data_IF_050094825349
#
_entry.id   IF_050094825349
#
_cell.length_a   1.000
_cell.length_b   1.000
_cell.length_c   1.000
_cell.angle_alpha   90.00
_cell.angle_beta   90.00
_cell.angle_gamma   90.00
#
_symmetry.space_group_name_H-M   'P 1'
#
loop_
_entity.id
_entity.type
_entity.pdbx_description
1 polymer ?
#
# COMPACT_ATOMS: atom_id res chain seq x y z
N UNK A 1 -80.83 -6.66 11.40
CA UNK A 1 -79.71 -7.75 10.89
C UNK A 1 -78.52 -6.97 10.85
N UNK A 2 -77.66 -7.48 11.54
CA UNK A 2 -76.15 -7.13 11.37
C UNK A 2 -75.43 -7.54 10.67
N UNK A 3 -74.50 -6.81 9.55
CA UNK A 3 -73.50 -7.56 9.03
C UNK A 3 -72.43 -6.47 9.25
N UNK A 4 -71.24 -6.73 10.27
CA UNK A 4 -70.22 -6.34 9.87
C UNK A 4 -68.79 -7.21 9.75
N UNK A 5 -68.45 -5.89 8.61
CA UNK A 5 -67.31 -6.62 7.63
C UNK A 5 -65.61 -6.14 8.59
N UNK A 6 -65.71 -7.29 8.86
CA UNK A 6 -64.27 -7.48 9.51
C UNK A 6 -62.99 -6.95 9.28
N UNK A 7 -62.31 -5.93 8.73
CA UNK A 7 -61.16 -5.68 8.08
C UNK A 7 -59.97 -6.42 9.33
N UNK A 8 -59.34 -7.37 9.08
CA UNK A 8 -58.12 -7.83 9.26
C UNK A 8 -57.06 -7.29 8.87
N UNK A 9 -56.82 -6.53 9.65
CA UNK A 9 -55.60 -5.65 9.17
C UNK A 9 -53.94 -6.06 9.74
N UNK A 10 -53.16 -7.00 9.04
CA UNK A 10 -52.12 -7.55 9.08
C UNK A 10 -51.55 -6.70 9.01
N UNK A 11 -50.74 -6.45 9.80
CA UNK A 11 -49.47 -5.15 10.42
C UNK A 11 -48.22 -6.36 10.14
N UNK A 12 -47.64 -6.14 9.06
CA UNK A 12 -46.22 -7.24 8.82
C UNK A 12 -45.40 -5.87 9.37
N UNK A 13 -44.78 -6.18 10.72
CA UNK A 13 -43.74 -5.25 11.14
C UNK A 13 -42.62 -5.72 10.48
N UNK A 14 -42.65 -5.23 9.18
CA UNK A 14 -41.11 -5.33 9.16
C UNK A 14 -39.73 -4.68 9.94
N UNK A 15 -39.26 -5.60 10.46
CA UNK A 15 -38.21 -5.51 11.49
C UNK A 15 -36.57 -5.03 10.00
N UNK A 16 -37.01 -3.38 9.71
CA UNK A 16 -35.60 -2.98 9.67
C UNK A 16 -34.30 -3.27 10.34
N UNK A 17 -33.38 -4.11 10.06
CA UNK A 17 -32.71 -4.11 10.82
C UNK A 17 -31.43 -3.18 10.20
N UNK A 18 -32.13 -1.93 11.01
CA UNK A 18 -31.07 -0.53 11.15
C UNK A 18 -29.55 -1.09 10.75
N UNK A 19 -28.88 -1.59 9.84
CA UNK A 19 -27.22 -1.33 9.75
C UNK A 19 -26.72 -0.10 9.86
N UNK A 20 -26.47 0.20 11.31
CA UNK A 20 -25.60 1.73 11.23
C UNK A 20 -24.78 2.33 10.37
N UNK A 21 -24.59 3.13 10.14
CA UNK A 21 -23.79 3.93 8.88
C UNK A 21 -22.27 2.93 8.98
N UNK A 22 -22.44 2.21 7.42
CA UNK A 22 -21.33 1.11 7.56
C UNK A 22 -19.69 2.41 8.09
N UNK A 23 -19.04 1.84 8.76
CA UNK A 23 -18.03 2.41 9.56
C UNK A 23 -16.79 2.46 7.91
N UNK A 24 -16.72 3.35 7.74
CA UNK A 24 -15.48 3.47 6.16
C UNK A 24 -14.58 3.23 6.94
N UNK A 25 -13.75 3.13 8.22
CA UNK A 25 -12.43 3.15 8.34
C UNK A 25 -12.65 1.52 9.07
N UNK A 26 -13.84 0.95 9.07
CA UNK A 26 -13.79 -0.59 9.47
C UNK A 26 -13.25 -1.75 8.09
N UNK A 27 -13.08 -2.82 8.54
CA UNK A 27 -12.81 -3.79 7.30
C UNK A 27 -12.19 -3.37 5.97
N UNK A 28 -10.45 -2.76 6.68
CA UNK A 28 -9.67 -2.56 5.86
C UNK A 28 -8.85 -4.11 5.54
N UNK A 29 -8.22 -4.12 4.44
CA UNK A 29 -7.33 -5.30 4.24
C UNK A 29 -5.81 -4.43 3.60
N UNK A 30 -5.08 -4.33 5.22
CA UNK A 30 -3.78 -4.00 5.04
C UNK A 30 -2.60 -4.99 4.13
N UNK A 31 -2.00 -4.39 3.39
CA UNK A 31 -0.89 -4.81 2.95
C UNK A 31 0.62 -3.80 3.26
N UNK A 32 1.64 -4.67 3.02
CA UNK A 32 3.16 -4.12 3.00
C UNK A 32 3.67 -4.04 1.83
N UNK A 33 4.46 -3.01 1.91
CA UNK A 33 5.54 -2.83 0.27
C UNK A 33 6.57 -2.01 0.81
N UNK A 34 8.04 -2.78 0.05
CA UNK A 34 9.34 -2.52 0.63
C UNK A 34 10.05 -1.92 -0.73
N UNK A 35 11.46 -1.49 -0.82
CA UNK A 35 12.07 -1.22 -1.28
C UNK A 35 13.13 -2.31 -1.72
N UNK A 36 13.14 -2.65 -3.12
CA UNK A 36 13.17 -4.49 -2.53
C UNK A 36 15.01 -3.81 -2.51
N UNK A 37 16.21 -4.70 -2.60
CA UNK A 37 17.33 -4.35 -2.55
C UNK A 37 18.23 -5.57 -3.04
N UNK A 38 18.64 -4.87 -4.49
CA UNK A 38 19.07 -5.88 -5.43
C UNK A 38 20.24 -6.96 -5.21
N UNK A 39 21.39 -6.59 -3.96
CA UNK A 39 21.55 -7.96 -3.31
C UNK A 39 21.12 -9.06 -2.82
N UNK A 40 20.00 -8.85 -2.86
CA UNK A 40 19.17 -10.37 -2.42
C UNK A 40 18.55 -10.85 -3.78
N UNK A 41 18.25 -10.58 -4.68
CA UNK A 41 17.89 -10.68 -6.03
C UNK A 41 18.68 -11.45 -6.85
N UNK A 42 18.34 -12.47 -7.84
CA UNK A 42 19.63 -13.46 -8.81
C UNK A 42 19.24 -13.60 -10.10
N UNK A 43 19.94 -13.18 -10.86
CA UNK A 43 19.13 -14.52 -12.46
C UNK A 43 20.05 -13.82 -13.74
N UNK A 44 19.53 -13.70 -14.64
CA UNK A 44 19.84 -13.38 -16.16
C UNK A 44 19.52 -11.77 -15.85
N UNK A 45 21.09 -10.88 -15.95
CA UNK A 45 20.79 -9.87 -16.25
C UNK A 45 20.23 -8.87 -17.64
N UNK A 46 19.14 -8.20 -17.34
CA UNK A 46 18.79 -7.56 -18.52
C UNK A 46 18.97 -5.98 -18.39
N UNK A 47 19.10 -5.29 -19.48
CA UNK A 47 19.28 -4.03 -19.88
C UNK A 47 17.80 -3.41 -19.26
N UNK A 48 17.59 -2.59 -18.74
CA UNK A 48 16.61 -1.48 -18.08
C UNK A 48 16.83 -0.26 -18.56
N UNK A 49 15.76 0.43 -19.39
CA UNK A 49 15.72 1.22 -20.15
C UNK A 49 14.76 2.67 -19.34
N UNK A 50 15.00 3.58 -18.92
CA UNK A 50 13.61 4.22 -18.63
C UNK A 50 14.67 6.09 -18.71
N UNK A 51 14.23 6.74 -17.54
CA UNK A 51 14.57 8.17 -17.46
C UNK A 51 15.91 7.96 -16.32
N UNK A 52 17.13 8.81 -16.45
CA UNK A 52 17.85 9.12 -16.28
C UNK A 52 17.87 10.06 -14.50
N UNK A 53 17.08 10.93 -14.67
CA UNK A 53 16.23 11.12 -13.29
C UNK A 53 15.10 11.36 -13.24
N UNK A 54 14.35 12.14 -12.51
CA UNK A 54 12.77 11.92 -12.22
C UNK A 54 12.43 13.29 -13.09
N UNK A 55 12.96 14.10 -13.59
CA UNK A 55 12.88 14.91 -14.32
C UNK A 55 12.79 14.77 -15.92
N UNK A 56 13.07 13.86 -16.07
CA UNK A 56 13.08 13.45 -17.35
C UNK A 56 12.47 13.83 -18.67
N UNK A 57 13.02 14.10 -19.91
CA UNK A 57 12.00 14.11 -20.63
C UNK A 57 12.27 12.85 -21.92
N UNK A 58 13.29 12.48 -21.48
CA UNK A 58 13.76 11.28 -22.64
C UNK A 58 13.77 9.74 -21.77
N UNK A 59 12.65 9.15 -21.90
CA UNK A 59 12.23 7.77 -21.30
C UNK A 59 12.46 6.56 -22.07
N UNK A 60 13.82 6.88 -22.38
CA UNK A 60 14.34 5.51 -23.26
C UNK A 60 15.84 5.52 -22.74
N UNK A 61 16.61 6.16 -22.10
CA UNK A 61 17.93 5.78 -21.52
C UNK A 61 18.29 4.76 -21.32
N UNK A 62 19.01 3.81 -21.57
CA UNK A 62 19.81 2.92 -20.63
C UNK A 62 20.33 3.40 -19.12
N UNK A 63 19.39 2.39 -18.15
CA UNK A 63 19.64 2.84 -16.89
C UNK A 63 20.73 1.76 -16.08
N UNK A 64 20.59 1.11 -16.50
CA UNK A 64 22.05 -0.21 -16.46
C UNK A 64 21.51 -1.84 -16.66
N UNK A 65 22.18 -2.74 -15.99
CA UNK A 65 22.09 -4.00 -16.17
C UNK A 65 21.37 -4.78 -14.80
N UNK A 66 20.28 -5.27 -14.54
CA UNK A 66 19.95 -5.75 -13.51
C UNK A 66 19.73 -6.95 -13.52
N UNK A 67 19.03 -7.95 -12.68
CA UNK A 67 18.71 -9.12 -12.18
C UNK A 67 17.23 -9.35 -12.90
N UNK A 68 16.64 -10.30 -13.34
CA UNK A 68 15.15 -10.37 -14.61
C UNK A 68 14.07 -10.11 -12.88
N UNK A 69 14.54 -10.45 -11.74
CA UNK A 69 13.72 -10.79 -10.51
C UNK A 69 13.56 -9.74 -9.52
N UNK A 70 15.11 -8.99 -9.83
CA UNK A 70 14.80 -7.39 -9.02
C UNK A 70 14.16 -6.75 -10.14
N UNK A 71 14.17 -6.52 -11.31
CA UNK A 71 13.26 -5.65 -12.15
C UNK A 71 11.83 -5.93 -11.95
N UNK A 72 11.35 -7.20 -11.45
CA UNK A 72 10.35 -7.60 -11.10
C UNK A 72 9.31 -7.09 -9.62
N UNK A 73 10.72 -7.41 -9.29
CA UNK A 73 10.46 -6.97 -7.88
C UNK A 73 10.41 -5.21 -7.61
N UNK A 74 11.13 -4.35 -8.33
CA UNK A 74 10.75 -3.20 -8.81
C UNK A 74 9.08 -2.50 -9.15
N UNK A 75 8.91 -3.27 -10.34
CA UNK A 75 7.73 -3.51 -11.01
C UNK A 75 6.85 -3.52 -9.98
N UNK A 76 6.90 -4.53 -8.74
CA UNK A 76 5.52 -4.77 -7.84
C UNK A 76 5.52 -4.15 -6.92
N UNK A 77 6.92 -3.46 -6.24
CA UNK A 77 6.96 -3.08 -5.17
C UNK A 77 7.60 -1.26 -5.52
N UNK A 78 7.36 -0.93 -6.29
CA UNK A 78 7.39 0.41 -7.01
C UNK A 78 8.85 0.90 -6.76
N UNK A 79 9.97 0.48 -5.91
CA UNK A 79 11.15 0.97 -6.10
C UNK A 79 12.16 -0.35 -5.60
N UNK A 80 13.10 0.18 -6.30
CA UNK A 80 14.42 -1.24 -5.17
C UNK A 80 15.78 0.09 -5.52
N UNK A 81 16.88 -0.36 -4.85
CA UNK A 81 17.97 -0.37 -4.05
C UNK A 81 18.68 -0.59 -5.26
N UNK A 82 19.85 -0.13 -5.79
CA UNK A 82 20.47 -0.52 -6.32
C UNK A 82 21.88 -0.44 -5.30
N UNK A 83 22.77 -1.86 -5.76
CA UNK A 83 23.84 -2.01 -4.61
C UNK A 83 25.29 -2.49 -5.66
N UNK A 84 24.82 -2.33 -7.02
CA UNK A 84 26.25 -2.88 -7.66
C UNK A 84 26.25 -2.17 -9.10
N UNK A 85 27.48 -1.84 -9.59
CA UNK A 85 27.48 -0.95 -11.21
C UNK A 85 27.36 0.46 -10.75
N UNK A 86 27.62 1.11 -11.87
CA UNK A 86 27.75 2.57 -11.65
C UNK A 86 26.60 3.55 -11.37
N UNK A 87 25.82 3.20 -10.44
CA UNK A 87 24.54 3.67 -9.90
C UNK A 87 24.33 2.85 -8.55
N UNK A 88 25.46 2.00 -7.69
CA UNK A 88 25.47 1.79 -6.81
C UNK A 88 25.01 3.15 -5.73
N UNK A 89 24.20 2.27 -5.14
CA UNK A 89 23.69 3.82 -3.82
C UNK A 89 22.82 4.36 -4.16
N UNK A 90 22.03 4.33 -5.35
CA UNK A 90 20.69 4.80 -6.12
C UNK A 90 19.62 4.04 -6.45
N UNK A 91 18.55 4.69 -6.48
CA UNK A 91 17.47 3.42 -6.11
C UNK A 91 16.50 3.75 -8.22
N UNK A 92 16.43 2.51 -8.57
CA UNK A 92 15.15 2.54 -9.76
C UNK A 92 13.80 2.47 -9.14
N UNK A 93 13.42 3.79 -9.61
CA UNK A 93 11.67 4.11 -9.32
C UNK A 93 11.18 3.74 -10.03
N UNK A 94 10.29 3.15 -9.96
CA UNK A 94 8.93 2.27 -11.24
C UNK A 94 7.55 2.99 -11.03
N UNK A 95 6.96 3.30 -11.95
CA UNK A 95 5.40 3.68 -11.81
C UNK A 95 4.81 2.98 -13.43
N UNK A 96 3.80 2.64 -13.33
CA UNK A 96 2.86 1.82 -14.83
C UNK A 96 2.77 3.07 -15.93
N UNK A 97 2.68 4.26 -15.85
CA UNK A 97 2.19 5.63 -16.15
C UNK A 97 3.46 5.98 -17.02
N UNK A 98 4.66 5.70 -16.39
CA UNK A 98 6.37 6.72 -16.85
C UNK A 98 7.44 4.95 -17.03
N UNK A 99 7.03 4.40 -16.31
CA UNK A 99 8.41 3.24 -16.56
C UNK A 99 9.53 3.46 -15.09
N UNK A 100 10.16 3.55 -15.57
CA UNK A 100 11.26 3.57 -14.60
C UNK A 100 12.35 4.79 -14.72
N UNK A 101 12.36 5.47 -13.74
CA UNK A 101 13.28 6.29 -13.32
C UNK A 101 14.25 6.36 -12.33
N UNK A 102 15.51 6.46 -12.32
CA UNK A 102 16.68 6.89 -11.42
C UNK A 102 16.33 8.27 -10.43
N UNK A 103 17.13 7.41 -9.18
CA UNK A 103 16.74 8.58 -8.03
C UNK A 103 18.03 8.66 -7.09
N UNK A 104 18.19 9.14 -6.29
CA UNK A 104 19.33 9.56 -4.91
C UNK A 104 18.12 8.59 -3.87
N UNK A 105 16.67 8.95 -4.30
CA UNK A 105 15.78 8.49 -3.02
C UNK A 105 14.69 7.46 -3.62
N UNK A 106 14.07 6.64 -2.70
CA UNK A 106 13.10 5.95 -3.03
C UNK A 106 11.82 6.83 -2.99
N UNK A 107 11.02 6.90 -3.92
CA UNK A 107 10.25 7.86 -4.13
C UNK A 107 8.49 6.98 -4.68
N UNK A 108 7.35 7.59 -4.53
CA UNK A 108 6.03 7.15 -5.09
C UNK A 108 6.17 7.71 -6.82
N UNK A 109 4.73 6.92 -7.44
CA UNK A 109 4.75 7.50 -8.31
C UNK A 109 4.60 9.24 -8.78
N UNK A 110 4.26 9.46 -7.55
CA UNK A 110 3.26 11.17 -7.82
C UNK A 110 5.06 12.10 -7.39
N UNK A 111 6.22 11.38 -6.84
CA UNK A 111 7.68 11.88 -7.12
C UNK A 111 7.92 12.61 -5.28
N UNK A 112 6.63 12.01 -4.58
CA UNK A 112 6.95 11.92 -2.95
C UNK A 112 8.24 11.03 -2.12
N UNK A 113 9.00 11.34 -1.74
CA UNK A 113 10.05 10.47 -0.86
C UNK A 113 9.76 9.71 -0.01
N UNK A 114 9.51 8.35 -0.22
CA UNK A 114 8.94 7.45 0.83
C UNK A 114 9.81 6.97 2.41
N UNK A 115 8.89 7.30 3.06
CA UNK A 115 9.50 7.21 4.47
C UNK A 115 8.59 5.63 5.13
N UNK A 116 9.87 4.82 5.89
CA UNK A 116 9.59 3.85 6.09
C UNK A 116 8.72 4.64 7.99
N UNK A 117 7.58 3.53 8.04
CA UNK A 117 6.52 3.75 8.69
C UNK A 117 5.84 4.92 9.07
N UNK A 118 5.83 5.56 7.39
CA UNK A 118 4.93 6.98 7.41
C UNK A 118 4.44 6.82 6.40
N UNK A 119 5.19 6.53 4.60
CA UNK A 119 4.02 6.67 3.77
C UNK A 119 3.68 5.13 3.70
N UNK A 120 1.97 5.42 3.00
CA UNK A 120 1.18 4.42 2.34
C UNK A 120 0.52 4.89 1.06
N UNK A 121 0.00 4.08 0.71
CA UNK A 121 -0.67 3.92 -0.37
C UNK A 121 -2.41 3.38 -0.60
N UNK A 122 -3.48 3.96 -0.50
CA UNK A 122 -4.73 3.14 -0.32
C UNK A 122 -5.58 3.62 -1.48
N UNK A 123 -6.53 3.16 -2.23
CA UNK A 123 -7.51 3.17 -2.67
C UNK A 123 -8.71 3.77 -2.12
N UNK A 124 -9.08 4.84 -3.22
CA UNK A 124 -10.60 5.67 -2.40
C UNK A 124 -10.09 6.78 -1.10
N UNK A 125 -8.89 6.69 -0.43
CA UNK A 125 -8.32 7.62 0.45
C UNK A 125 -7.61 8.96 -0.55
N UNK A 126 -7.94 10.29 -0.39
CA UNK A 126 -7.08 11.30 -0.83
C UNK A 126 -5.77 11.15 -0.30
N UNK A 127 -4.91 11.44 -1.28
CA UNK A 127 -3.35 11.82 -1.04
C UNK A 127 -3.34 13.12 -0.15
N UNK A 128 -2.45 12.79 1.03
CA UNK A 128 -2.71 13.41 1.90
C UNK A 128 -3.04 13.29 3.14
N UNK A 129 -4.13 12.44 2.55
CA UNK A 129 -4.90 11.51 4.22
C UNK A 129 -3.91 11.34 5.41
N UNK A 130 -4.07 11.35 6.28
CA UNK A 130 -3.35 10.93 7.43
C UNK A 130 -4.33 10.14 8.63
N UNK A 131 -3.70 8.66 8.57
CA UNK A 131 -4.39 8.00 9.43
C UNK A 131 -3.12 7.11 10.60
N UNK A 132 -4.08 6.12 11.55
CA UNK A 132 -3.67 4.99 12.21
C UNK A 132 -4.12 3.95 12.08
N UNK A 133 -3.66 2.82 12.09
CA UNK A 133 -4.23 1.82 12.33
C UNK A 133 -4.23 1.64 14.00
N UNK A 134 -5.86 1.24 14.21
CA UNK A 134 -6.48 1.44 15.55
C UNK A 134 -6.24 -0.25 16.27
N UNK A 135 -6.98 -1.23 15.18
CA UNK A 135 -6.70 -2.52 14.98
C UNK A 135 -6.09 -3.23 13.76
N UNK A 136 -5.30 -4.18 14.06
CA UNK A 136 -4.75 -4.87 13.06
C UNK A 136 -6.10 -6.33 12.13
N UNK A 137 -7.00 -6.23 12.94
CA UNK A 137 -8.02 -7.29 12.56
C UNK A 137 -7.69 -8.70 12.72
N UNK A 138 -7.92 -9.60 11.85
CA UNK A 138 -7.62 -10.81 12.25
C UNK A 138 -5.65 -11.26 11.89
N UNK A 139 -5.04 -11.57 12.71
CA UNK A 139 -4.21 -11.45 12.95
C UNK A 139 -3.28 -13.15 13.15
N UNK A 140 -2.45 -13.49 12.25
CA UNK A 140 -1.56 -14.79 13.04
C UNK A 140 -1.06 -14.67 14.96
N UNK A 141 -1.81 -15.15 15.47
CA UNK A 141 -1.25 -15.12 17.01
C UNK A 141 0.12 -14.87 16.92
N UNK A 142 1.23 -14.89 16.41
CA UNK A 142 3.02 -14.99 16.12
C UNK A 142 3.04 -13.45 15.84
N UNK A 143 1.69 -12.25 15.56
CA UNK A 143 2.32 -11.23 14.97
C UNK A 143 2.04 -10.07 16.15
N UNK A 144 1.60 -10.38 17.24
CA UNK A 144 1.16 -9.38 17.85
C UNK A 144 2.27 -8.06 18.32
N UNK A 145 3.51 -8.74 18.42
CA UNK A 145 4.76 -7.27 17.60
C UNK A 145 4.40 -6.50 17.16
N UNK A 146 4.42 -7.20 16.07
CA UNK A 146 4.28 -6.80 14.53
C UNK A 146 2.89 -5.96 14.63
N UNK A 147 1.80 -6.07 14.80
CA UNK A 147 0.29 -5.34 14.57
C UNK A 147 0.94 -4.18 16.14
N UNK A 148 1.62 -4.09 16.98
CA UNK A 148 2.20 -3.16 17.69
C UNK A 148 2.91 -2.28 17.11
N UNK A 149 4.12 -2.23 16.03
CA UNK A 149 4.76 -1.57 15.68
C UNK A 149 3.65 -0.54 14.31
N UNK A 150 2.67 -1.27 13.81
CA UNK A 150 2.38 -0.80 12.68
C UNK A 150 1.44 0.36 13.60
N UNK A 151 0.53 0.15 14.49
CA UNK A 151 -0.32 0.89 15.20
C UNK A 151 0.37 1.98 15.92
N UNK A 152 1.76 1.90 15.91
CA UNK A 152 2.24 2.94 16.42
C UNK A 152 2.93 4.32 15.59
N UNK A 153 2.85 3.33 14.34
CA UNK A 153 3.37 4.39 13.02
C UNK A 153 1.97 6.00 12.89
N UNK A 154 2.45 6.96 12.44
CA UNK A 154 1.06 7.48 11.53
C UNK A 154 1.18 7.19 9.79
N UNK A 155 0.46 7.20 9.04
CA UNK A 155 0.46 6.70 8.07
C UNK A 155 -0.01 7.76 7.45
N UNK A 156 0.95 8.22 6.26
CA UNK A 156 0.31 9.81 5.21
C UNK A 156 0.12 8.93 4.08
N UNK A 157 -1.20 8.68 3.15
CA UNK A 157 -1.29 8.66 2.17
C UNK A 157 -0.74 9.45 0.92
N UNK A 158 0.23 8.62 0.06
CA UNK A 158 0.81 9.42 -0.99
C UNK A 158 0.60 9.09 -2.93
N UNK A 159 -0.02 8.15 -2.46
CA UNK A 159 -0.94 7.57 -3.94
C UNK A 159 -1.85 6.53 -3.41
N UNK A 160 -2.71 5.80 -4.61
CA UNK A 160 -2.88 4.74 -4.89
C UNK A 160 -2.56 3.72 -4.96
N UNK A 161 -2.62 2.43 -4.52
CA UNK A 161 -2.21 1.20 -4.62
C UNK A 161 -2.03 0.46 -6.49
N UNK A 162 -0.72 0.06 -6.41
CA UNK A 162 -0.46 -0.82 -7.62
C UNK A 162 -1.65 -1.07 -8.60
N UNK A 163 -1.96 -0.91 -9.61
CA UNK A 163 -3.26 -1.52 -10.62
C UNK A 163 -3.30 -3.15 -10.59
N UNK A 164 -4.21 -3.63 -9.88
CA UNK A 164 -4.56 -4.98 -9.87
C UNK A 164 -4.10 -5.65 -8.71
N UNK A 165 -3.17 -5.12 -7.52
CA UNK A 165 -2.90 -5.17 -6.12
C UNK A 165 -4.17 -4.62 -4.92
N UNK A 166 -5.09 -3.84 -5.63
CA UNK A 166 -5.52 -2.78 -4.89
C UNK A 166 -7.13 -3.34 -4.85
N UNK A 167 -7.71 -2.36 -4.25
CA UNK A 167 -9.69 -3.24 -4.44
C UNK A 167 -9.82 -1.80 -3.15
N UNK A 168 -11.23 -1.39 -3.09
CA UNK A 168 -12.16 -1.19 -2.00
C UNK A 168 -11.72 -1.54 -0.43
N UNK A 169 -11.65 -0.57 0.10
CA UNK A 169 -10.73 -0.38 1.65
C UNK A 169 -9.62 -1.33 1.45
N UNK A 170 -8.39 -1.45 0.89
CA UNK A 170 -7.13 -1.74 0.42
C UNK A 170 -6.23 -0.38 0.82
N UNK A 171 -5.42 -0.84 1.50
CA UNK A 171 -4.11 -0.32 2.28
C UNK A 171 -2.70 -0.37 2.15
N UNK A 172 -1.62 -0.17 1.16
CA UNK A 172 -0.07 -0.52 1.27
C UNK A 172 0.45 0.20 2.64
N UNK A 173 1.34 -0.55 3.46
CA UNK A 173 2.29 0.33 4.50
C UNK A 173 3.48 0.51 4.00
N UNK A 174 4.21 1.28 3.69
CA UNK A 174 5.87 1.26 3.35
C UNK A 174 6.60 1.09 4.77
N UNK A 175 7.38 -0.31 4.66
CA UNK A 175 7.97 -0.70 5.49
C UNK A 175 9.35 -0.07 5.51
N UNK A 176 9.97 0.18 4.44
CA UNK A 176 11.44 0.79 4.14
C UNK A 176 12.18 -0.18 3.52
N UNK A 177 13.64 -0.64 3.30
CA UNK A 177 14.70 -1.09 2.13
C UNK A 177 14.29 -2.57 2.77
N UNK A 178 14.27 -3.63 2.15
CA UNK A 178 14.46 -5.26 2.15
C UNK A 178 16.16 -5.22 3.18
N UNK A 179 15.48 -6.12 4.23
CA UNK A 179 17.04 -6.55 4.89
C UNK A 179 17.97 -8.08 4.81
N UNK A 180 16.31 -8.75 4.11
CA UNK A 180 17.15 -10.69 4.20
C UNK A 180 16.70 -10.79 2.68
N UNK A 181 17.22 -11.63 2.49
CA UNK A 181 16.67 -12.58 1.36
C UNK A 181 15.03 -13.03 1.89
N UNK A 182 14.34 -13.36 0.62
CA UNK A 182 13.01 -13.68 0.73
C UNK A 182 12.63 -13.42 2.05
N UNK A 183 12.17 -12.04 2.14
CA UNK A 183 11.57 -11.00 3.08
C UNK A 183 10.13 -11.68 2.66
N UNK A 184 9.13 -11.80 1.39
CA UNK A 184 8.22 -12.48 0.90
C UNK A 184 8.38 -13.70 1.35
N UNK A 185 9.17 -14.72 1.15
CA UNK A 185 9.07 -16.11 1.37
C UNK A 185 8.77 -16.17 3.09
N UNK A 186 9.15 -15.19 3.69
CA UNK A 186 9.39 -15.19 4.97
C UNK A 186 8.10 -14.86 5.74
N UNK A 187 7.12 -14.15 4.96
CA UNK A 187 5.81 -13.63 5.39
C UNK A 187 4.88 -13.63 4.45
N UNK A 188 4.07 -14.90 4.46
CA UNK A 188 2.88 -15.28 4.21
C UNK A 188 2.27 -13.34 4.48
N UNK A 189 2.19 -12.84 3.45
CA UNK A 189 1.79 -11.88 3.63
C UNK A 189 1.16 -10.89 4.28
N UNK A 190 1.68 -10.18 5.28
CA UNK A 190 0.84 -9.36 6.57
C UNK A 190 -0.14 -8.99 5.87
N UNK A 191 -1.20 -9.77 5.59
CA UNK A 191 -2.71 -8.81 5.28
C UNK A 191 -3.64 -9.14 6.71
N UNK A 192 -3.90 -7.81 7.10
CA UNK A 192 -4.38 -7.31 7.95
C UNK A 192 -5.90 -7.20 7.35
N UNK A 193 -6.71 -8.46 7.71
CA UNK A 193 -8.23 -8.79 7.13
C UNK A 193 -9.10 -8.42 8.46
N UNK A 194 -9.72 -7.18 7.88
CA UNK A 194 -10.76 -6.66 8.73
C UNK A 194 -10.23 -5.50 9.47
N UNK A 195 -9.39 -4.81 9.49
CA UNK A 195 -8.48 -4.00 10.21
C UNK A 195 -9.12 -2.85 10.56
N UNK A 196 -8.79 -1.83 11.50
CA UNK A 196 -9.49 -0.74 11.86
C UNK A 196 -8.34 0.61 11.79
N UNK A 197 -8.93 1.66 10.88
CA UNK A 197 -8.24 2.35 10.50
C UNK A 197 -8.73 3.60 11.33
N UNK A 198 -8.24 5.10 11.86
CA UNK A 198 -8.58 6.01 12.72
C UNK A 198 -8.04 7.29 11.80
N UNK A 199 -9.08 8.27 10.92
CA UNK A 199 -8.21 9.52 10.54
C UNK A 199 -7.74 10.47 11.52
N UNK A 200 -6.98 10.76 11.44
CA UNK A 200 -5.82 12.17 12.59
C UNK A 200 -6.71 13.03 11.73
N UNK A 201 -7.63 14.05 12.10
CA UNK A 201 -7.67 15.06 11.95
C UNK A 201 -6.68 16.28 11.84
N UNK A 202 -6.77 16.88 10.70
CA UNK A 202 -5.98 18.40 10.72
C UNK A 202 -6.48 19.13 11.11
N UNK A 203 -6.72 19.02 12.71
CA UNK A 203 -7.42 20.43 13.90
C UNK A 203 -5.70 20.75 14.40
N UNK A 204 -4.97 20.93 13.91
CA UNK A 204 -4.63 22.75 14.69
C UNK A 204 -3.45 22.60 14.20
N UNK A 205 -3.54 23.80 12.60
CA UNK A 205 -2.64 25.42 12.50
C UNK A 205 -3.29 26.23 13.06
N UNK A 206 -2.62 27.35 14.23
CA UNK A 206 -2.69 28.02 15.58
C UNK A 206 -2.80 28.84 14.06
#
# INVERSE_FOLDING_TARGET
MRFGLGLLAVSVLAAACDAGPENEWSDWTVGVYYTAVQSFYDGPTHTVRGCADFDCTESDTELGEFPDDFIDAVRDQGTGRITDGPHAGEYLNWSYDVGFRLDNQPRDPNGAVLQPFRSAAADGLEPGTRLRLTDCGIIDAKDDRTCAKFKAAEWVIGDESTPGLGGPKHIDLYVGEETEEDLLDATEIITFAGAMLEPLDSTALP
#
